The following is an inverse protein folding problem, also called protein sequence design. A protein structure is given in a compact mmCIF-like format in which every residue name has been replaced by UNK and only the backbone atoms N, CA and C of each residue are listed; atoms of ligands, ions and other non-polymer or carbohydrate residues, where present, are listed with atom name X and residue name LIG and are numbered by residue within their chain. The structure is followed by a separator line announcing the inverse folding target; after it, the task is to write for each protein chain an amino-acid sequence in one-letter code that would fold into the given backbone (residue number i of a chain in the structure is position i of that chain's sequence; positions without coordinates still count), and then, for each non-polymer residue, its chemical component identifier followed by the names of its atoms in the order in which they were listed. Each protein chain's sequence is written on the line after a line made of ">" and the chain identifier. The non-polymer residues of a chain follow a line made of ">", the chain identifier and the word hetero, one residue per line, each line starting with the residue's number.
data_IF_124710744784
#
_entry.id   IF_124710744784
#
_cell.length_a   1.000
_cell.length_b   1.000
_cell.length_c   1.000
_cell.angle_alpha   90.00
_cell.angle_beta   90.00
_cell.angle_gamma   90.00
#
_symmetry.space_group_name_H-M   'P 1'
#
loop_
_entity.id
_entity.type
_entity.pdbx_description
1 polymer ?
#
# COMPACT_ATOMS: atom_id res chain seq x y z
N UNK A 1 34.63 -39.52 -22.69
CA UNK A 1 32.90 -39.79 -22.77
C UNK A 1 32.55 -39.98 -20.81
N UNK A 2 33.27 -41.05 -20.08
CA UNK A 2 32.78 -41.42 -18.92
C UNK A 2 33.26 -40.26 -17.90
N UNK A 3 34.44 -39.41 -18.24
CA UNK A 3 34.89 -38.77 -17.37
C UNK A 3 34.40 -37.47 -17.50
N UNK A 4 33.55 -36.91 -18.76
CA UNK A 4 32.91 -36.17 -19.36
C UNK A 4 31.92 -36.21 -18.38
N UNK A 5 31.05 -37.46 -18.27
CA UNK A 5 29.74 -37.36 -18.30
C UNK A 5 29.48 -37.38 -16.34
N UNK A 6 31.18 -37.77 -15.95
CA UNK A 6 30.89 -37.44 -14.28
C UNK A 6 30.72 -36.28 -14.04
N UNK A 7 32.19 -35.22 -14.81
CA UNK A 7 32.16 -33.84 -14.69
C UNK A 7 31.15 -33.39 -14.73
N UNK A 8 29.96 -33.10 -15.90
CA UNK A 8 28.99 -32.86 -16.13
C UNK A 8 27.39 -33.03 -14.76
N UNK A 9 28.07 -34.51 -14.29
CA UNK A 9 26.99 -34.65 -13.24
C UNK A 9 27.30 -33.80 -11.80
N UNK A 10 28.64 -33.49 -11.57
CA UNK A 10 29.39 -32.40 -10.86
C UNK A 10 28.84 -31.28 -10.81
N UNK A 11 28.84 -30.78 -12.27
CA UNK A 11 27.82 -29.21 -12.49
C UNK A 11 26.31 -29.16 -12.23
N UNK A 12 25.71 -30.31 -12.32
CA UNK A 12 24.27 -30.52 -12.14
C UNK A 12 24.06 -30.36 -10.51
N UNK A 13 24.95 -30.65 -9.94
CA UNK A 13 24.74 -31.20 -8.49
C UNK A 13 25.27 -29.62 -8.10
N UNK A 14 25.99 -28.78 -8.07
CA UNK A 14 26.41 -27.86 -7.89
C UNK A 14 25.32 -26.59 -8.30
N UNK A 15 24.78 -26.49 -9.63
CA UNK A 15 23.69 -25.70 -9.75
C UNK A 15 22.56 -25.42 -9.57
N UNK A 16 22.43 -27.07 -8.89
CA UNK A 16 21.12 -27.48 -8.43
C UNK A 16 20.77 -26.99 -6.73
N UNK A 17 22.05 -27.16 -6.16
CA UNK A 17 22.62 -26.41 -5.14
C UNK A 17 22.01 -24.57 -5.19
N UNK A 18 22.83 -24.10 -5.67
CA UNK A 18 23.12 -22.52 -6.28
C UNK A 18 21.82 -22.39 -6.20
N UNK A 19 20.72 -23.07 -7.26
CA UNK A 19 19.44 -22.70 -7.40
C UNK A 19 18.28 -22.67 -6.04
N UNK A 20 18.84 -23.94 -5.24
CA UNK A 20 17.97 -23.96 -4.17
C UNK A 20 18.23 -22.69 -3.31
N UNK A 21 19.60 -22.22 -3.09
CA UNK A 21 19.99 -21.13 -1.93
C UNK A 21 18.99 -19.80 -2.75
N UNK A 22 19.12 -19.66 -4.03
CA UNK A 22 18.53 -18.99 -4.74
C UNK A 22 17.26 -18.75 -4.33
N UNK A 23 16.28 -19.68 -4.58
CA UNK A 23 14.85 -20.10 -4.06
C UNK A 23 14.35 -19.58 -2.90
N UNK A 24 15.22 -20.02 -2.27
CA UNK A 24 15.19 -20.06 -0.19
C UNK A 24 15.04 -18.52 -0.10
N UNK A 25 16.61 -17.34 -0.97
CA UNK A 25 16.61 -16.18 -0.60
C UNK A 25 14.98 -15.39 -1.12
N UNK A 26 14.72 -15.97 -2.05
CA UNK A 26 13.40 -15.16 -3.09
C UNK A 26 12.37 -15.52 -2.10
N UNK A 27 12.06 -16.36 -1.84
CA UNK A 27 10.74 -17.13 -0.65
C UNK A 27 10.46 -16.63 0.29
N UNK A 28 12.08 -16.50 1.26
CA UNK A 28 12.23 -15.85 2.88
C UNK A 28 12.18 -14.77 2.96
N UNK A 29 13.30 -13.92 1.78
CA UNK A 29 13.79 -12.87 1.95
C UNK A 29 13.01 -11.17 0.89
N UNK A 30 13.03 -11.95 -0.07
CA UNK A 30 12.35 -10.90 -1.07
C UNK A 30 10.84 -10.78 -0.84
N UNK A 31 10.22 -12.11 -1.52
CA UNK A 31 9.04 -11.85 -1.47
C UNK A 31 8.29 -11.26 0.02
N UNK A 32 8.25 -11.70 1.28
CA UNK A 32 8.22 -10.85 2.14
C UNK A 32 8.34 -9.29 2.09
N UNK A 33 9.46 -9.08 1.88
CA UNK A 33 9.55 -7.51 1.48
C UNK A 33 8.58 -6.55 0.98
N UNK A 34 8.39 -7.70 -0.25
CA UNK A 34 7.93 -7.08 -1.35
C UNK A 34 6.69 -6.73 -1.02
N UNK A 35 5.73 -7.99 -0.17
CA UNK A 35 4.18 -7.86 0.79
C UNK A 35 4.12 -6.82 1.54
N UNK A 36 5.20 -6.75 2.30
CA UNK A 36 5.48 -5.51 3.22
C UNK A 36 5.37 -3.84 2.51
N UNK A 37 6.34 -4.09 1.08
CA UNK A 37 6.04 -2.58 0.21
C UNK A 37 4.96 -2.29 0.20
N UNK A 38 4.24 -3.38 -1.03
CA UNK A 38 3.11 -3.14 -1.19
C UNK A 38 1.55 -2.61 -0.50
N UNK A 39 1.55 -3.32 0.72
CA UNK A 39 0.63 -3.06 1.84
C UNK A 39 1.08 -1.99 2.01
N UNK A 40 2.23 -1.13 2.33
CA UNK A 40 2.51 0.29 3.05
C UNK A 40 2.24 1.05 1.99
N UNK A 41 1.94 0.81 0.32
CA UNK A 41 2.03 2.12 -0.70
C UNK A 41 0.17 1.60 -0.52
N UNK A 42 -0.39 0.66 -1.02
CA UNK A 42 -1.83 0.38 -0.80
C UNK A 42 -2.71 1.08 0.33
N UNK A 43 -2.38 0.66 1.53
CA UNK A 43 -2.22 1.14 2.50
C UNK A 43 -2.80 2.63 2.65
N UNK A 44 -1.47 3.48 2.63
CA UNK A 44 -1.51 5.17 2.43
C UNK A 44 -2.53 5.27 1.30
N UNK A 45 -2.39 4.77 0.36
CA UNK A 45 -3.13 5.03 -1.03
C UNK A 45 -4.44 5.35 -0.32
N UNK A 46 -5.01 4.40 -0.03
CA UNK A 46 -6.26 3.60 0.44
C UNK A 46 -7.00 5.04 1.23
N UNK A 47 -6.36 5.22 2.65
CA UNK A 47 -6.03 6.53 3.55
C UNK A 47 -6.56 7.95 2.72
N UNK A 48 -5.49 8.14 1.98
CA UNK A 48 -5.33 9.23 1.23
C UNK A 48 -6.96 9.05 0.25
N UNK A 49 -6.86 8.16 -0.32
CA UNK A 49 -8.28 8.12 -0.90
C UNK A 49 -9.36 8.59 -0.09
N UNK A 50 -9.75 8.22 0.76
CA UNK A 50 -10.83 8.03 1.39
C UNK A 50 -10.71 9.38 2.00
N UNK A 51 -9.65 9.88 2.70
CA UNK A 51 -9.99 11.83 2.97
C UNK A 51 -10.04 12.31 2.09
N UNK A 52 -9.47 12.24 0.99
CA UNK A 52 -10.12 13.08 -0.19
C UNK A 52 -11.43 13.35 -0.61
N UNK A 53 -12.46 12.21 -0.17
CA UNK A 53 -13.75 11.97 -1.10
C UNK A 53 -14.22 12.86 -0.09
N UNK A 54 -14.16 12.35 1.45
CA UNK A 54 -14.45 13.27 2.62
C UNK A 54 -14.68 14.84 2.53
N UNK A 55 -13.79 15.38 1.73
CA UNK A 55 -13.02 16.74 1.49
C UNK A 55 -14.42 17.29 1.12
N UNK A 56 -15.64 17.05 -0.21
CA UNK A 56 -16.05 17.59 -0.66
C UNK A 56 -17.22 17.40 0.42
N UNK A 57 -17.84 16.59 0.87
CA UNK A 57 -18.80 16.33 1.95
C UNK A 57 -18.26 16.99 3.12
N UNK A 58 -16.97 17.40 3.70
CA UNK A 58 -17.06 18.13 4.16
C UNK A 58 -17.13 19.79 4.12
N UNK A 59 -16.89 20.33 2.87
CA UNK A 59 -17.44 21.40 2.56
C UNK A 59 -18.90 21.51 1.90
N UNK A 60 -19.26 20.78 1.93
CA UNK A 60 -20.74 20.84 1.76
C UNK A 60 -21.48 21.16 3.11
N UNK A 61 -21.02 20.39 4.15
CA UNK A 61 -21.65 20.81 5.93
C UNK A 61 -20.75 22.27 6.25
N UNK A 62 -19.40 22.70 5.73
CA UNK A 62 -19.57 23.74 6.04
C UNK A 62 -20.18 24.99 5.43
N UNK A 63 -20.78 24.77 4.83
CA UNK A 63 -21.23 25.73 3.25
C UNK A 63 -22.75 25.77 4.48
N UNK A 64 -23.23 24.98 4.56
CA UNK A 64 -24.34 24.35 5.50
C UNK A 64 -24.62 25.03 6.90
N UNK A 65 -23.51 24.68 7.47
CA UNK A 65 -23.08 25.74 8.69
C UNK A 65 -23.23 26.52 9.11
N UNK A 66 -22.47 27.61 8.01
CA UNK A 66 -22.39 29.05 7.57
C UNK A 66 -23.91 29.64 7.08
N UNK A 67 -24.18 29.21 6.40
CA UNK A 67 -25.94 29.43 6.00
C UNK A 67 -26.54 29.16 7.72
N UNK A 68 -26.89 28.38 8.23
CA UNK A 68 -27.82 27.97 9.30
C UNK A 68 -27.11 29.36 10.48
N UNK A 69 -25.53 29.66 10.55
CA UNK A 69 -25.50 30.28 11.79
C UNK A 69 -25.73 31.83 11.27
N UNK A 70 -25.72 31.98 9.86
CA UNK A 70 -26.07 34.07 9.59
C UNK A 70 -27.15 33.80 9.33
N UNK A 71 -28.92 32.82 9.61
CA UNK A 71 -30.04 32.93 9.42
C UNK A 71 -30.39 33.04 11.11
N UNK A 72 -29.52 32.14 11.76
CA UNK A 72 -29.86 32.49 13.20
C UNK A 72 -28.92 33.90 13.52
N UNK A 73 -27.94 34.03 13.37
CA UNK A 73 -27.20 35.48 14.00
C UNK A 73 -28.86 36.69 13.74
N UNK A 74 -29.09 36.81 12.35
CA UNK A 74 -29.87 37.80 12.05
C UNK A 74 -30.86 37.48 12.82
N UNK A 75 -31.70 36.69 13.57
CA UNK A 75 -32.80 36.21 14.33
C UNK A 75 -32.18 36.80 15.72
N UNK A 76 -31.24 36.61 16.41
CA UNK A 76 -31.21 37.07 17.36
C UNK A 76 -30.77 38.54 17.19
N UNK A 77 -30.19 39.09 16.49
CA UNK A 77 -30.09 40.60 16.17
C UNK A 77 -31.71 41.22 16.50
N UNK A 78 -32.72 40.77 15.53
CA UNK A 78 -34.18 41.26 15.47
C UNK A 78 -34.52 40.79 16.77
N UNK A 79 -34.62 40.01 18.04
CA UNK A 79 -34.82 39.95 18.96
C UNK A 79 -33.69 41.16 20.28
N UNK A 80 -33.29 41.61 20.04
CA UNK A 80 -32.47 42.44 20.66
C UNK A 80 -32.42 43.77 20.68
#
# INVERSE_FOLDING_TARGET
>A
MKCDILNMKGEIITIKGELHLVKLCQENMILPRLNTIESCYTDTYTRYKEYADKMDSTFSDVDLLKRVVAEQSEKIQKLA
#
